data_IF_617237304080
#
_entry.id   IF_617237304080
#
_cell.length_a   1.000
_cell.length_b   1.000
_cell.length_c   1.000
_cell.angle_alpha   90.00
_cell.angle_beta   90.00
_cell.angle_gamma   90.00
#
_symmetry.space_group_name_H-M   'P 1'
#
loop_
_entity.id
_entity.type
_entity.pdbx_description
1 polymer ?
#
# COMPACT_ATOMS: atom_id res chain seq x y z
N UNK A 1 15.01 6.79 11.21
CA UNK A 1 13.82 6.43 10.77
C UNK A 1 13.02 6.69 10.09
N UNK A 2 12.79 5.36 8.91
CA UNK A 2 12.35 5.55 7.49
C UNK A 2 10.43 5.56 7.28
N UNK A 3 10.38 7.06 6.82
CA UNK A 3 8.86 7.39 7.00
C UNK A 3 8.40 6.48 5.65
N UNK A 4 8.74 6.01 4.88
CA UNK A 4 8.40 5.40 3.70
C UNK A 4 7.44 3.93 3.83
N UNK A 5 7.93 3.15 5.47
CA UNK A 5 7.18 2.20 5.80
C UNK A 5 6.02 2.47 6.81
N UNK A 6 5.81 3.96 7.37
CA UNK A 6 5.23 4.16 7.96
C UNK A 6 3.51 5.09 7.19
N UNK A 7 4.25 5.39 6.11
CA UNK A 7 3.08 5.80 4.80
C UNK A 7 2.41 4.52 4.29
N UNK A 8 2.94 3.77 3.85
CA UNK A 8 2.47 2.15 3.93
C UNK A 8 1.51 1.63 4.57
N UNK A 9 1.99 1.52 5.70
CA UNK A 9 1.33 1.04 6.43
C UNK A 9 -0.14 2.03 6.99
N UNK A 10 0.21 3.22 7.58
CA UNK A 10 -1.41 4.44 7.57
C UNK A 10 -2.29 3.93 6.17
N UNK A 11 -1.67 4.14 4.99
CA UNK A 11 -2.24 4.19 3.73
C UNK A 11 -2.95 2.60 3.90
N UNK A 12 -2.46 1.57 4.29
CA UNK A 12 -2.99 0.31 4.58
C UNK A 12 -4.71 0.47 5.68
N UNK A 13 -4.46 1.62 6.65
CA UNK A 13 -5.79 1.81 7.76
C UNK A 13 -6.62 2.64 7.21
N UNK A 14 -6.38 3.35 5.99
CA UNK A 14 -7.20 4.31 5.20
C UNK A 14 -8.78 3.82 4.72
N UNK A 15 -8.29 2.56 3.80
CA UNK A 15 -9.72 1.69 3.44
C UNK A 15 -10.28 0.89 4.54
N UNK A 16 -10.28 1.17 5.96
CA UNK A 16 -10.64 0.66 6.72
C UNK A 16 -11.21 1.56 7.46
N UNK A 17 -10.40 2.57 7.88
CA UNK A 17 -11.28 3.78 8.04
C UNK A 17 -12.35 4.24 7.52
N UNK A 18 -12.41 4.69 6.35
CA UNK A 18 -13.39 4.88 5.64
C UNK A 18 -14.66 4.23 5.48
N UNK A 19 -14.51 2.62 5.71
CA UNK A 19 -15.28 1.86 5.58
C UNK A 19 -16.04 1.75 7.21
N UNK A 20 -15.22 2.29 8.33
CA UNK A 20 -16.06 2.60 9.31
C UNK A 20 -16.53 4.17 9.67
N UNK A 21 -16.53 4.96 8.65
CA UNK A 21 -16.60 6.30 8.73
C UNK A 21 -18.20 6.65 8.70
N UNK A 22 -19.19 5.61 8.55
CA UNK A 22 -20.86 5.74 8.71
C UNK A 22 -21.01 6.03 7.41
N UNK A 23 -20.71 5.90 5.90
CA UNK A 23 -20.61 6.44 4.56
C UNK A 23 -22.56 5.86 4.33
N UNK A 24 -22.82 4.92 5.15
CA UNK A 24 -24.49 4.44 4.90
C UNK A 24 -25.47 4.98 5.57
N UNK A 25 -24.97 5.84 6.52
CA UNK A 25 -25.74 6.52 7.05
C UNK A 25 -26.52 8.25 6.15
N UNK A 26 -25.46 8.76 5.37
CA UNK A 26 -25.58 9.86 4.15
C UNK A 26 -27.14 9.39 3.13
N UNK A 27 -28.30 9.38 3.74
CA UNK A 27 -29.33 9.59 3.09
C UNK A 27 -29.67 11.08 2.60
N UNK A 28 -29.52 10.87 0.81
CA UNK A 28 -29.84 12.28 0.06
C UNK A 28 -29.63 12.08 -1.16
N UNK A 29 -29.98 13.00 -1.86
CA UNK A 29 -29.37 13.06 -3.54
C UNK A 29 -27.95 13.41 -3.29
N UNK A 30 -27.04 13.92 -2.33
CA UNK A 30 -25.77 14.54 -2.51
C UNK A 30 -25.34 13.08 -2.16
N UNK A 31 -25.89 11.74 -1.53
CA UNK A 31 -25.45 10.96 -0.92
C UNK A 31 -25.30 9.74 -1.94
N UNK A 32 -25.26 9.91 -3.17
CA UNK A 32 -25.25 8.91 -4.40
C UNK A 32 -23.86 9.18 -4.91
N UNK A 33 -23.57 10.78 -5.13
CA UNK A 33 -22.45 10.54 -5.03
C UNK A 33 -21.17 10.47 -4.18
N UNK A 34 -21.30 10.82 -2.78
CA UNK A 34 -20.01 10.40 -2.00
C UNK A 34 -20.04 9.02 -1.85
N UNK A 35 -21.70 8.02 -2.05
CA UNK A 35 -21.22 6.51 -2.11
C UNK A 35 -19.98 6.25 -3.23
N UNK A 36 -20.10 6.66 -3.96
CA UNK A 36 -19.03 6.17 -5.82
C UNK A 36 -17.71 6.86 -4.88
N UNK A 37 -17.89 8.10 -4.40
CA UNK A 37 -16.12 8.66 -4.06
C UNK A 37 -15.77 7.32 -3.17
N UNK A 38 -16.38 7.09 -2.18
CA UNK A 38 -16.11 6.17 -1.19
C UNK A 38 -15.94 4.96 -1.56
N UNK A 39 -16.29 4.28 -2.44
CA UNK A 39 -16.28 2.87 -2.92
C UNK A 39 -14.96 2.98 -3.74
N UNK A 40 -15.12 4.01 -4.61
CA UNK A 40 -13.65 4.25 -5.66
C UNK A 40 -12.61 4.35 -4.51
N UNK A 41 -12.05 5.13 -3.67
CA UNK A 41 -11.23 5.63 -2.15
C UNK A 41 -10.77 4.16 -1.98
N UNK A 42 -12.52 3.05 -1.54
CA UNK A 42 -11.81 1.97 -0.91
C UNK A 42 -11.11 1.11 -2.01
N UNK A 43 -11.30 0.78 -3.04
CA UNK A 43 -10.59 0.03 -3.91
C UNK A 43 -9.46 0.66 -4.29
N UNK A 44 -8.69 1.89 -4.77
CA UNK A 44 -7.72 2.28 -4.11
C UNK A 44 -6.62 2.09 -3.32
N UNK A 45 -7.42 2.52 -1.86
CA UNK A 45 -6.81 2.21 -0.43
C UNK A 45 -6.55 0.81 -0.81
N UNK A 46 -6.98 -0.14 -1.01
CA UNK A 46 -6.79 -2.09 -0.98
C UNK A 46 -5.49 -1.82 -1.96
N UNK A 47 -4.93 -0.70 -3.10
CA UNK A 47 -4.12 -1.04 -3.70
C UNK A 47 -3.04 -0.80 -2.56
N UNK A 48 -1.63 -1.31 -2.19
CA UNK A 48 -0.83 -1.35 -1.36
C UNK A 48 0.31 -0.02 -2.43
N UNK A 49 0.67 1.29 -1.54
CA UNK A 49 1.78 2.26 -2.59
C UNK A 49 2.75 1.74 -2.42
N UNK A 50 2.97 0.56 -2.93
CA UNK A 50 4.54 -0.30 -3.68
C UNK A 50 5.11 0.81 -4.12
N UNK A 51 6.31 1.61 -3.22
CA UNK A 51 7.27 2.43 -3.69
C UNK A 51 8.41 1.35 -4.59
N UNK A 52 7.87 1.69 -5.80
CA UNK A 52 8.77 0.92 -6.89
C UNK A 52 10.09 2.04 -7.32
N UNK A 53 10.88 1.53 -6.85
CA UNK A 53 12.53 1.66 -6.94
C UNK A 53 12.65 1.79 -8.54
N UNK A 54 12.52 2.62 -9.00
CA UNK A 54 12.70 2.09 -10.74
C UNK A 54 11.56 1.88 -11.66
N UNK A 55 10.89 1.92 -10.95
CA UNK A 55 9.59 1.23 -11.10
C UNK A 55 9.28 -0.35 -11.81
N UNK A 56 10.37 -0.96 -11.32
CA UNK A 56 10.75 -2.34 -11.56
C UNK A 56 10.87 -3.27 -9.97
N UNK A 57 11.52 -2.87 -8.98
CA UNK A 57 12.11 -3.08 -7.84
C UNK A 57 11.36 -2.66 -6.62
N UNK A 58 9.75 -3.87 -6.50
CA UNK A 58 9.14 -3.39 -5.26
C UNK A 58 10.20 -3.18 -3.89
N UNK A 59 10.11 -1.81 -3.78
CA UNK A 59 11.10 -1.41 -1.95
C UNK A 59 10.45 -1.76 -1.34
N UNK A 60 10.24 -3.37 -0.73
CA UNK A 60 9.72 -3.89 0.03
C UNK A 60 11.41 -4.51 0.83
N UNK A 61 11.14 -4.38 2.26
CA UNK A 61 12.00 -5.18 3.06
C UNK A 61 12.46 -6.97 2.50
N UNK A 62 11.11 -7.40 1.96
CA UNK A 62 11.53 -9.38 1.12
C UNK A 62 12.26 -8.78 0.13
N UNK A 63 12.46 -7.54 -0.89
CA UNK A 63 13.15 -7.74 -1.79
C UNK A 63 14.72 -7.23 -1.39
N UNK A 64 14.80 -6.75 -0.39
CA UNK A 64 16.30 -5.83 0.51
C UNK A 64 16.93 -7.41 0.97
N UNK A 65 16.29 -8.15 1.07
CA UNK A 65 16.69 -9.45 1.79
C UNK A 65 17.06 -10.29 0.90
N UNK A 66 16.38 -10.37 -0.61
CA UNK A 66 16.52 -11.65 -1.39
C UNK A 66 17.88 -10.92 -2.12
N UNK A 67 17.81 -9.35 -2.24
CA UNK A 67 19.17 -8.88 -2.86
C UNK A 67 20.17 -9.62 -2.19
N UNK A 68 20.42 -9.05 -1.01
CA UNK A 68 21.84 -9.24 0.73
C UNK A 68 21.85 -10.79 0.22
N UNK A 69 20.67 -11.79 0.15
CA UNK A 69 20.72 -13.34 0.07
C UNK A 69 21.63 -13.81 -1.29
N UNK A 70 20.95 -13.07 -2.20
CA UNK A 70 21.39 -13.26 -4.01
C UNK A 70 22.76 -12.68 -3.95
N UNK A 71 23.41 -11.56 -3.44
CA UNK A 71 25.00 -11.24 -3.15
C UNK A 71 25.49 -12.35 -2.80
N UNK A 72 25.46 -12.75 -1.31
CA UNK A 72 25.86 -13.99 -0.78
C UNK A 72 25.90 -15.22 -1.11
N UNK A 73 25.23 -15.84 -1.99
CA UNK A 73 24.80 -16.84 -2.26
C UNK A 73 26.16 -16.56 -4.11
N UNK A 74 25.99 -15.54 -4.83
CA UNK A 74 27.04 -15.67 -5.75
C UNK A 74 28.34 -15.32 -5.27
N UNK A 75 28.59 -14.68 -4.22
CA UNK A 75 30.07 -14.77 -3.31
C UNK A 75 29.97 -16.30 -2.80
N UNK A 76 29.30 -16.73 -2.56
CA UNK A 76 29.63 -18.53 -1.91
C UNK A 76 29.86 -19.61 -2.73
N UNK A 77 29.53 -18.99 -4.12
CA UNK A 77 29.59 -19.79 -5.29
C UNK A 77 30.76 -19.59 -5.72
N UNK A 78 31.39 -17.83 -5.87
CA UNK A 78 33.05 -17.99 -6.65
C UNK A 78 34.05 -18.07 -5.97
N UNK A 79 33.81 -18.21 -4.62
CA UNK A 79 34.61 -18.83 -3.28
C UNK A 79 34.64 -19.71 -2.55
#
# INVERSE_FOLDING_TARGET
MWNAGDVTVEASHLGTAIYFSGWYNCQGQSSVRLRKLVVITMCEAQRPVLLKGLGYIELSYQSYITIVKSSYSVFSMIF
#
